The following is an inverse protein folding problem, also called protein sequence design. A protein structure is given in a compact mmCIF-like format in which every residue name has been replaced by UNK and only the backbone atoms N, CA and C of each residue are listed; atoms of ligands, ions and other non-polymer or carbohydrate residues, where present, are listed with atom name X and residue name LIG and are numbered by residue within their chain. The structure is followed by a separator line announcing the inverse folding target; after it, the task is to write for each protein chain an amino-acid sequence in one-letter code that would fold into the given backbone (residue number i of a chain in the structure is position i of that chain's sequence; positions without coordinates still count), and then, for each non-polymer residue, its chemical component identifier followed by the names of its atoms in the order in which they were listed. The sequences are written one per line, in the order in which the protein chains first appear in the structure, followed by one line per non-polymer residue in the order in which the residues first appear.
data_IF_403764761693
#
_entry.id   IF_403764761693
#
_cell.length_a   1.000
_cell.length_b   1.000
_cell.length_c   1.000
_cell.angle_alpha   90.00
_cell.angle_beta   90.00
_cell.angle_gamma   90.00
#
_symmetry.space_group_name_H-M   'P 1'
#
loop_
_entity.id
_entity.type
_entity.pdbx_description
1 polymer ?
#
# COMPACT_ATOMS: atom_id res chain seq x y z
N UNK A 1 10.88 4.73 -12.63
CA UNK A 1 10.21 5.25 -13.69
C UNK A 1 8.78 5.81 -12.62
N UNK A 2 8.45 6.96 -12.68
CA UNK A 2 7.51 7.46 -11.68
C UNK A 2 6.32 7.53 -12.47
N UNK A 3 5.81 7.69 -13.75
CA UNK A 3 5.01 7.31 -14.53
C UNK A 3 4.69 6.09 -14.41
N UNK A 4 5.62 5.03 -14.43
CA UNK A 4 5.00 3.09 -14.53
C UNK A 4 4.52 3.14 -13.08
N UNK A 5 5.18 3.72 -12.28
CA UNK A 5 4.78 2.96 -10.44
C UNK A 5 3.41 3.90 -10.48
N UNK A 6 2.69 4.88 -10.88
CA UNK A 6 1.14 5.26 -10.98
C UNK A 6 0.53 4.61 -11.56
N UNK A 7 0.80 3.92 -12.83
CA UNK A 7 0.08 3.39 -13.53
C UNK A 7 -0.11 1.25 -12.65
N UNK A 8 0.87 0.98 -12.23
CA UNK A 8 0.90 -0.05 -11.51
C UNK A 8 -0.16 -0.03 -10.28
N UNK A 9 -0.29 1.36 -9.82
CA UNK A 9 -0.84 1.33 -8.39
C UNK A 9 -2.45 1.31 -8.76
N UNK A 10 -2.79 1.90 -9.83
CA UNK A 10 -4.05 2.13 -9.92
C UNK A 10 -4.54 0.43 -10.65
N UNK A 11 -3.86 -0.60 -11.24
CA UNK A 11 -4.20 -1.76 -11.42
C UNK A 11 -4.27 -2.55 -9.89
N UNK A 12 -3.61 -1.89 -9.31
CA UNK A 12 -3.54 -2.56 -7.48
C UNK A 12 -4.90 -1.89 -7.00
N UNK A 13 -5.26 -0.80 -7.25
CA UNK A 13 -6.34 -0.31 -6.52
C UNK A 13 -7.00 -1.06 -7.14
N UNK A 14 -7.15 -1.41 -8.79
CA UNK A 14 -8.98 -1.72 -9.13
C UNK A 14 -9.11 -3.66 -8.68
N UNK A 15 -7.69 -4.22 -8.33
CA UNK A 15 -7.77 -5.41 -8.05
C UNK A 15 -8.13 -6.18 -6.57
N UNK A 16 -8.19 -4.85 -5.81
CA UNK A 16 -8.05 -4.91 -4.60
C UNK A 16 -9.50 -4.35 -4.25
N UNK A 17 -10.16 -3.35 -5.09
CA UNK A 17 -11.65 -2.98 -5.04
C UNK A 17 -12.87 -4.42 -5.35
N UNK A 18 -12.16 -4.96 -6.12
CA UNK A 18 -13.40 -6.42 -6.77
C UNK A 18 -12.29 -7.26 -5.67
N UNK A 19 -12.13 -7.13 -4.50
CA UNK A 19 -12.26 -8.27 -3.85
C UNK A 19 -10.84 -9.10 -3.16
N UNK A 20 -9.75 -8.50 -4.41
CA UNK A 20 -8.55 -9.05 -3.98
C UNK A 20 -7.53 -8.80 -3.10
N UNK A 21 -6.92 -10.00 -2.15
CA UNK A 21 -6.16 -9.05 -1.08
C UNK A 21 -5.11 -9.00 -1.91
N UNK A 22 -4.10 -7.52 -1.37
CA UNK A 22 -2.36 -7.50 -1.79
C UNK A 22 -1.92 -7.23 -0.77
N UNK A 23 -0.38 -7.96 -0.29
CA UNK A 23 0.18 -7.61 0.10
C UNK A 23 1.53 -7.28 -0.98
N UNK A 24 2.13 -6.06 -0.26
CA UNK A 24 3.11 -5.39 -1.17
C UNK A 24 4.08 -4.75 0.00
N UNK A 25 5.35 -4.58 -0.37
CA UNK A 25 6.25 -4.00 0.69
C UNK A 25 7.33 -2.89 -0.01
N UNK A 26 7.00 -1.84 0.29
CA UNK A 26 7.71 -1.01 0.16
C UNK A 26 8.45 0.06 1.09
N UNK A 27 9.60 0.94 0.70
CA UNK A 27 10.29 2.09 1.06
C UNK A 27 9.62 3.15 1.39
N UNK A 28 8.95 3.46 0.12
CA UNK A 28 7.98 4.78 -0.33
C UNK A 28 7.02 5.05 0.83
N UNK A 29 6.81 6.10 1.53
CA UNK A 29 5.78 6.04 2.18
C UNK A 29 4.38 6.43 1.39
N UNK A 30 4.58 7.65 0.42
CA UNK A 30 3.21 7.46 -0.92
C UNK A 30 2.79 6.47 -1.14
N UNK A 31 3.46 5.60 -1.65
CA UNK A 31 3.18 4.35 -1.91
C UNK A 31 2.27 3.21 -0.65
N UNK A 32 3.25 3.34 0.33
CA UNK A 32 2.28 2.48 1.04
C UNK A 32 0.97 3.58 1.56
N UNK A 33 0.69 4.54 1.38
CA UNK A 33 -0.49 5.48 2.10
C UNK A 33 -1.65 5.13 0.64
N UNK A 34 -1.35 4.26 -0.60
CA UNK A 34 -2.38 4.12 -0.79
C UNK A 34 -3.23 2.39 -0.68
N UNK A 35 -2.33 1.60 0.70
CA UNK A 35 -2.92 0.66 1.16
C UNK A 35 -4.32 0.87 2.36
N UNK A 36 -4.89 -0.28 2.15
CA UNK A 36 -6.14 0.23 3.41
C UNK A 36 -5.22 -0.04 5.19
N UNK A 37 -4.04 -0.67 4.96
CA UNK A 37 -3.52 -1.07 6.47
C UNK A 37 -2.13 -0.91 5.78
N UNK A 38 -1.06 -0.33 7.26
CA UNK A 38 0.51 -0.18 6.87
C UNK A 38 1.20 -1.11 8.13
N UNK A 39 1.12 -2.02 7.86
CA UNK A 39 2.63 -2.73 9.15
C UNK A 39 4.04 -2.15 8.65
N UNK A 40 4.64 -1.86 10.21
CA UNK A 40 5.65 -1.71 9.99
C UNK A 40 6.70 -2.51 10.76
N UNK A 41 7.51 -2.89 10.14
CA UNK A 41 8.35 -3.89 10.72
C UNK A 41 10.23 -3.19 11.29
N UNK A 42 10.41 -3.89 12.19
CA UNK A 42 11.92 -3.39 12.63
C UNK A 42 12.58 -4.73 13.28
N UNK A 43 13.80 -5.02 12.83
CA UNK A 43 14.52 -6.18 13.46
C UNK A 43 13.99 -7.22 13.84
N UNK A 44 12.88 -7.56 13.02
CA UNK A 44 12.11 -8.86 12.81
C UNK A 44 11.01 -8.75 13.55
N UNK A 45 10.36 -7.24 13.98
CA UNK A 45 9.24 -7.48 14.99
C UNK A 45 8.42 -6.71 14.19
N UNK A 46 7.04 -6.54 14.80
CA UNK A 46 6.14 -5.61 14.00
C UNK A 46 6.27 -4.45 15.35
N UNK A 47 6.61 -3.51 14.70
CA UNK A 47 6.80 -2.21 15.54
C UNK A 47 5.44 -1.09 15.68
N UNK A 48 4.25 -1.81 14.40
CA UNK A 48 3.62 -0.97 14.04
C UNK A 48 2.27 -1.75 13.14
N UNK A 49 0.70 -1.61 12.86
CA UNK A 49 0.40 -1.63 12.80
C UNK A 49 -1.71 -1.27 12.91
N UNK A 50 -1.56 -0.32 11.87
CA UNK A 50 -2.17 0.54 11.67
C UNK A 50 -3.22 0.79 10.56
N UNK A 51 -5.13 0.95 10.40
CA UNK A 51 -5.34 0.97 9.14
C UNK A 51 -5.17 2.82 8.98
N UNK A 52 -5.29 2.92 7.72
CA UNK A 52 -4.63 4.21 7.33
C UNK A 52 -6.20 4.94 6.70
N UNK A 53 -6.53 6.48 7.49
CA UNK A 53 -7.61 6.78 7.66
C UNK A 53 -8.04 7.57 6.43
N UNK A 54 -6.69 7.98 6.01
CA UNK A 54 -6.98 9.01 4.29
C UNK A 54 -6.43 8.47 3.22
N UNK A 55 -6.61 6.81 3.00
CA UNK A 55 -6.03 6.21 1.96
C UNK A 55 -6.09 6.78 0.51
N UNK A 56 -4.84 6.92 -0.12
CA UNK A 56 -4.82 7.79 -1.33
C UNK A 56 -5.24 6.69 -2.30
N UNK A 57 -6.52 7.05 -2.85
CA UNK A 57 -7.28 6.24 -3.61
C UNK A 57 -6.73 6.86 -5.64
N UNK A 58 -7.23 6.19 -6.80
CA UNK A 58 -7.28 6.20 -8.01
C UNK A 58 -8.23 6.21 -8.80
#
# INVERSE_FOLDING_TARGET
DTASSIEIMKIFYQLNESGTTIVMVTHEQDIANHAKRIVRLRDGNIIEDTLVPNRITY
#
